data_IF_465166399457
#
_entry.id   IF_465166399457
#
_cell.length_a   1.000
_cell.length_b   1.000
_cell.length_c   1.000
_cell.angle_alpha   90.00
_cell.angle_beta   90.00
_cell.angle_gamma   90.00
#
_symmetry.space_group_name_H-M   'P 1'
#
loop_
_entity.id
_entity.type
_entity.pdbx_description
1 polymer ?
#
# COMPACT_ATOMS: atom_id res chain seq x y z
N UNK A 1 46.22 13.10 29.49
CA UNK A 1 47.15 13.81 30.52
C UNK A 1 45.88 14.68 30.91
N UNK A 2 44.76 14.41 32.32
CA UNK A 2 44.18 14.89 32.90
C UNK A 2 42.63 15.19 32.11
N UNK A 3 41.59 14.27 32.92
CA UNK A 3 40.58 14.47 33.95
C UNK A 3 40.32 15.25 34.55
N UNK A 4 38.62 15.21 34.68
CA UNK A 4 37.86 15.53 35.50
C UNK A 4 36.64 15.80 34.66
N UNK A 5 35.51 15.76 34.52
CA UNK A 5 34.74 15.41 35.29
C UNK A 5 33.68 16.85 35.80
N UNK A 6 32.14 16.02 35.62
CA UNK A 6 30.97 16.54 36.22
C UNK A 6 29.78 16.92 35.43
N UNK A 7 28.58 15.58 35.57
CA UNK A 7 27.46 15.91 35.18
C UNK A 7 26.80 16.58 36.14
N UNK A 8 25.44 17.13 36.01
CA UNK A 8 24.69 17.34 37.49
C UNK A 8 23.36 16.62 36.78
N UNK A 9 23.27 16.10 37.98
CA UNK A 9 22.03 15.55 39.24
C UNK A 9 20.57 15.60 39.21
N UNK A 10 19.65 15.15 38.65
CA UNK A 10 18.46 15.13 38.87
C UNK A 10 17.82 15.76 40.26
N UNK A 11 16.50 16.44 39.54
CA UNK A 11 15.75 16.37 41.47
C UNK A 11 15.03 15.04 40.99
N UNK A 12 14.40 14.20 41.93
CA UNK A 12 13.48 13.11 42.18
C UNK A 12 12.12 14.18 42.41
N UNK A 13 10.65 13.24 41.57
CA UNK A 13 9.58 12.95 42.76
C UNK A 13 8.44 12.55 41.72
N UNK A 14 8.28 11.13 41.84
CA UNK A 14 6.96 10.62 42.30
C UNK A 14 6.23 10.40 40.53
N UNK A 15 6.02 9.39 40.08
CA UNK A 15 5.05 8.01 40.09
C UNK A 15 5.47 6.97 39.57
N UNK A 16 6.20 5.78 39.72
CA UNK A 16 5.98 5.04 39.36
C UNK A 16 4.55 4.33 39.41
N UNK A 17 3.50 4.38 38.05
CA UNK A 17 2.95 3.09 37.55
C UNK A 17 2.70 2.48 37.39
N UNK A 18 3.03 0.97 37.55
CA UNK A 18 3.05 -0.44 37.12
C UNK A 18 1.89 -0.58 36.51
N UNK A 19 2.44 -0.25 34.97
CA UNK A 19 1.46 -1.06 34.11
C UNK A 19 1.53 -2.72 34.66
N UNK A 20 0.43 -2.78 35.57
CA UNK A 20 0.21 -4.78 35.58
C UNK A 20 -0.63 -5.06 34.37
N UNK A 21 -0.35 -5.78 33.27
CA UNK A 21 -0.89 -6.31 32.48
C UNK A 21 -2.53 -6.81 33.24
N UNK A 22 -3.63 -6.61 33.22
CA UNK A 22 -4.98 -6.89 33.35
C UNK A 22 -5.12 -8.73 32.54
N UNK A 23 -4.68 -9.23 32.68
CA UNK A 23 -5.73 -10.46 32.06
C UNK A 23 -7.19 -10.23 31.68
N UNK A 24 -7.61 -9.97 31.25
CA UNK A 24 -9.25 -9.66 31.54
C UNK A 24 -10.19 -9.63 30.01
N UNK A 25 -10.47 -10.28 29.78
CA UNK A 25 -11.31 -10.73 28.32
C UNK A 25 -12.34 -9.12 27.94
N UNK A 26 -11.58 -8.66 27.53
CA UNK A 26 -12.83 -7.63 27.12
C UNK A 26 -13.72 -7.98 26.59
N UNK A 27 -15.03 -8.20 26.54
CA UNK A 27 -16.25 -8.48 25.94
C UNK A 27 -16.64 -7.02 25.55
N UNK A 28 -16.76 -6.42 24.30
CA UNK A 28 -17.06 -5.51 23.87
C UNK A 28 -18.24 -4.61 24.44
N UNK A 29 -17.48 -3.93 25.63
CA UNK A 29 -19.26 -2.97 25.84
C UNK A 29 -20.01 -2.20 24.79
N UNK A 30 -21.35 -2.47 24.82
CA UNK A 30 -22.45 -1.66 24.04
C UNK A 30 -21.16 0.44 24.44
N UNK A 31 -20.42 0.61 22.91
CA UNK A 31 -20.21 1.53 22.64
C UNK A 31 -21.46 2.69 22.88
N UNK A 32 -21.92 3.62 23.21
CA UNK A 32 -22.96 4.52 24.08
C UNK A 32 -22.07 5.06 22.52
N UNK A 33 -23.09 5.65 21.76
CA UNK A 33 -23.21 6.30 20.48
C UNK A 33 -22.23 7.64 21.24
N UNK A 34 -21.22 8.64 20.42
CA UNK A 34 -21.49 10.12 20.66
C UNK A 34 -22.44 10.52 19.69
N UNK A 35 -23.19 11.95 20.35
CA UNK A 35 -23.86 12.81 19.50
C UNK A 35 -23.71 13.15 18.36
N UNK A 36 -22.39 12.95 17.97
CA UNK A 36 -21.54 13.34 16.80
C UNK A 36 -20.52 11.99 16.34
N UNK A 37 -21.11 11.27 15.54
CA UNK A 37 -19.67 9.86 14.97
C UNK A 37 -18.98 10.65 14.06
N UNK A 38 -19.88 11.71 13.27
CA UNK A 38 -19.03 12.14 11.97
C UNK A 38 -17.77 12.99 12.54
N UNK A 39 -18.13 14.09 13.48
CA UNK A 39 -17.21 14.78 14.40
C UNK A 39 -16.43 13.71 15.21
N UNK A 40 -16.55 12.74 15.28
CA UNK A 40 -15.58 11.87 16.12
C UNK A 40 -14.71 10.67 15.30
N UNK A 41 -14.99 10.82 14.07
CA UNK A 41 -14.51 9.84 12.76
C UNK A 41 -13.52 10.78 12.31
N UNK A 42 -14.08 12.06 11.82
CA UNK A 42 -13.23 13.15 11.74
C UNK A 42 -11.93 13.63 12.67
N UNK A 43 -12.42 13.55 13.86
CA UNK A 43 -11.20 13.83 14.76
C UNK A 43 -9.70 12.67 15.28
N UNK A 44 -10.56 11.82 14.69
CA UNK A 44 -9.19 10.64 14.90
C UNK A 44 -8.05 10.28 13.70
N UNK A 45 -6.57 10.26 13.81
CA UNK A 45 -6.18 9.55 13.23
C UNK A 45 -5.86 8.62 12.37
N UNK A 46 -5.13 8.12 11.44
CA UNK A 46 -5.10 6.80 10.95
C UNK A 46 -4.58 6.08 12.43
N UNK A 47 -4.88 4.47 12.65
CA UNK A 47 -4.22 3.98 13.89
C UNK A 47 -4.97 2.94 14.56
N UNK A 48 -4.90 2.58 15.23
CA UNK A 48 -5.38 1.43 16.23
C UNK A 48 -7.30 1.75 16.59
N UNK A 49 -7.41 3.38 16.81
CA UNK A 49 -8.51 3.95 17.64
C UNK A 49 -9.01 3.74 16.75
N UNK A 50 -8.78 4.23 15.68
CA UNK A 50 -9.94 4.54 14.66
C UNK A 50 -10.01 3.34 13.65
N UNK A 51 -9.07 2.46 14.04
CA UNK A 51 -9.06 0.95 13.45
C UNK A 51 -10.48 0.30 14.34
N UNK A 52 -10.47 0.14 15.54
CA UNK A 52 -11.48 0.46 16.38
C UNK A 52 -12.81 0.21 16.56
N UNK A 53 -12.61 1.98 16.06
CA UNK A 53 -14.30 2.68 16.12
C UNK A 53 -15.00 2.41 14.33
N UNK A 54 -14.18 2.38 13.49
CA UNK A 54 -14.51 1.82 12.23
C UNK A 54 -15.05 0.15 11.89
N UNK A 55 -14.16 -0.69 12.81
CA UNK A 55 -14.64 -2.01 13.25
C UNK A 55 -15.95 -2.15 13.60
N UNK A 56 -15.95 -1.74 14.71
CA UNK A 56 -17.53 -1.48 15.89
C UNK A 56 -18.60 -1.25 15.15
N UNK A 57 -18.59 -0.16 14.15
CA UNK A 57 -19.68 0.55 13.51
C UNK A 57 -20.02 -1.07 12.04
N UNK A 58 -19.04 -0.91 11.58
CA UNK A 58 -18.92 -2.56 10.47
C UNK A 58 -19.57 -3.38 11.38
N UNK A 59 -19.41 -3.90 12.43
CA UNK A 59 -19.61 -5.10 12.70
C UNK A 59 -21.55 -4.99 13.34
N UNK A 60 -21.84 -3.95 12.62
CA UNK A 60 -23.48 -4.52 12.92
C UNK A 60 -24.24 -4.15 11.63
N UNK A 61 -23.39 -4.54 10.75
CA UNK A 61 -23.39 -5.17 9.33
C UNK A 61 -23.67 -6.60 9.40
N UNK A 62 -22.56 -6.90 9.99
CA UNK A 62 -22.37 -8.61 10.25
C UNK A 62 -23.32 -9.38 11.21
N UNK A 63 -24.39 -10.26 10.52
CA UNK A 63 -25.08 -11.20 11.29
C UNK A 63 -25.05 -12.88 11.11
N UNK A 64 -24.92 -13.53 12.18
CA UNK A 64 -24.13 -14.80 12.30
C UNK A 64 -25.10 -15.54 11.08
N UNK A 65 -24.17 -16.08 10.30
CA UNK A 65 -24.67 -17.08 8.94
C UNK A 65 -25.77 -18.24 9.62
N UNK A 66 -26.63 -17.67 9.41
CA UNK A 66 -28.28 -19.27 9.73
C UNK A 66 -27.47 -20.14 9.18
N UNK A 67 -26.98 -21.88 10.12
CA UNK A 67 -26.50 -22.39 8.87
C UNK A 67 -27.50 -23.34 8.94
N UNK A 68 -28.45 -23.67 7.88
CA UNK A 68 -29.42 -24.33 7.27
C UNK A 68 -29.14 -25.53 7.35
N UNK A 69 -29.39 -26.21 8.30
CA UNK A 69 -29.61 -27.45 8.87
C UNK A 69 -30.61 -27.96 9.93
N UNK A 70 -31.46 -28.04 9.87
CA UNK A 70 -32.64 -28.45 10.95
C UNK A 70 -33.40 -29.13 9.85
N UNK A 71 -32.93 -30.67 9.42
CA UNK A 71 -34.03 -31.50 9.12
C UNK A 71 -33.25 -32.96 8.34
N UNK A 72 -33.19 -34.00 9.27
CA UNK A 72 -33.24 -34.91 9.24
C UNK A 72 -31.82 -36.10 8.20
N UNK A 73 -31.33 -36.58 8.54
CA UNK A 73 -31.31 -38.19 9.48
C UNK A 73 -30.76 -38.62 9.01
N UNK A 74 -29.79 -40.26 10.23
CA UNK A 74 -29.47 -40.69 9.76
C UNK A 74 -28.38 -41.19 8.49
N UNK A 75 -26.63 -41.28 9.80
CA UNK A 75 -26.43 -43.14 9.32
C UNK A 75 -25.18 -43.23 8.72
N UNK A 76 -24.39 -43.94 9.15
CA UNK A 76 -23.56 -44.95 7.99
C UNK A 76 -21.89 -44.78 8.58
N UNK A 77 -21.38 -45.12 8.97
CA UNK A 77 -19.33 -44.74 8.73
C UNK A 77 -19.45 -45.66 8.06
N UNK A 78 -17.85 -45.29 7.59
CA UNK A 78 -17.10 -46.14 7.59
C UNK A 78 -15.62 -45.51 7.24
N UNK A 79 -14.48 -46.38 7.97
CA UNK A 79 -13.15 -46.07 7.94
C UNK A 79 -12.32 -46.13 6.68
N UNK A 80 -11.94 -44.99 6.53
CA UNK A 80 -10.66 -45.26 5.34
C UNK A 80 -9.47 -44.61 5.90
N UNK A 81 -9.06 -45.65 5.89
CA UNK A 81 -7.66 -45.70 6.03
C UNK A 81 -7.19 -45.33 4.53
N UNK A 82 -6.15 -43.82 4.22
CA UNK A 82 -5.08 -44.05 3.27
C UNK A 82 -4.02 -43.49 3.97
N UNK A 83 -2.95 -44.48 3.64
CA UNK A 83 -1.30 -43.72 4.17
C UNK A 83 -1.09 -42.34 3.74
N UNK A 84 0.08 -41.86 4.67
CA UNK A 84 0.68 -41.48 3.82
C UNK A 84 2.46 -41.40 4.27
N UNK A 85 3.18 -42.12 3.78
CA UNK A 85 4.69 -42.09 3.95
C UNK A 85 5.13 -40.98 3.39
N UNK A 86 6.39 -40.42 4.42
CA UNK A 86 7.88 -40.38 4.28
C UNK A 86 8.25 -38.83 3.13
N UNK A 87 8.20 -37.42 3.31
CA UNK A 87 9.55 -37.39 3.21
C UNK A 87 10.50 -36.11 4.39
N UNK A 88 11.77 -36.54 3.96
CA UNK A 88 12.45 -36.04 5.20
C UNK A 88 12.94 -34.71 4.93
N UNK A 89 13.37 -33.69 5.58
CA UNK A 89 14.52 -32.82 5.43
C UNK A 89 14.30 -32.01 4.50
N UNK A 90 13.99 -30.94 5.03
CA UNK A 90 13.83 -29.13 3.62
C UNK A 90 13.10 -28.23 4.16
N UNK A 91 13.22 -27.49 5.42
CA UNK A 91 12.94 -26.73 5.71
C UNK A 91 12.67 -25.30 4.97
N UNK A 92 12.30 -25.05 3.52
CA UNK A 92 12.32 -24.23 2.66
C UNK A 92 11.44 -22.97 3.47
N UNK A 93 11.85 -21.59 3.72
CA UNK A 93 11.63 -20.76 3.81
C UNK A 93 9.41 -20.19 3.61
N UNK A 94 9.28 -21.29 2.44
CA UNK A 94 8.23 -21.10 1.94
C UNK A 94 6.61 -22.06 1.67
N UNK A 95 7.00 -22.86 2.63
CA UNK A 95 5.97 -23.99 2.61
C UNK A 95 4.64 -24.42 3.45
N UNK A 96 4.77 -23.43 4.39
CA UNK A 96 3.68 -22.87 5.17
C UNK A 96 1.94 -22.19 5.08
N UNK A 97 2.26 -21.63 3.99
CA UNK A 97 1.32 -20.56 3.59
C UNK A 97 -0.31 -20.58 3.56
N UNK A 98 -1.00 -22.04 2.77
CA UNK A 98 -2.30 -22.24 2.51
C UNK A 98 -3.11 -22.58 3.27
N UNK A 99 -2.60 -22.88 5.07
CA UNK A 99 -3.30 -22.95 6.55
C UNK A 99 -4.05 -21.72 6.65
N UNK A 100 -3.17 -20.73 6.83
CA UNK A 100 -3.96 -19.65 7.65
C UNK A 100 -4.59 -18.45 6.57
N UNK A 101 -4.46 -18.62 5.17
CA UNK A 101 -5.58 -17.70 4.61
C UNK A 101 -7.02 -18.53 4.84
N UNK A 102 -6.98 -19.83 4.53
CA UNK A 102 -8.32 -21.13 4.47
C UNK A 102 -9.16 -20.61 6.18
N UNK A 103 -8.11 -20.84 7.15
CA UNK A 103 -8.88 -20.60 8.25
C UNK A 103 -9.43 -19.13 8.81
N UNK A 104 -8.44 -17.99 7.90
CA UNK A 104 -9.06 -16.64 7.98
C UNK A 104 -10.81 -16.87 7.78
N UNK A 105 -10.58 -17.36 6.33
CA UNK A 105 -11.95 -17.14 5.45
C UNK A 105 -12.88 -18.00 6.34
N UNK A 106 -12.73 -19.08 7.04
CA UNK A 106 -13.69 -20.17 7.64
C UNK A 106 -13.98 -19.52 8.71
N UNK A 107 -13.21 -18.36 9.35
CA UNK A 107 -14.02 -17.85 10.29
C UNK A 107 -14.55 -16.77 9.91
N UNK A 108 -14.60 -15.93 8.76
CA UNK A 108 -15.11 -14.88 8.37
C UNK A 108 -16.66 -15.28 7.64
N UNK A 109 -16.45 -16.67 7.54
CA UNK A 109 -17.79 -16.99 6.75
C UNK A 109 -18.82 -17.42 8.00
N UNK A 110 -17.84 -17.61 8.78
CA UNK A 110 -19.55 -17.33 10.37
C UNK A 110 -20.47 -16.57 10.39
N UNK A 111 -19.53 -15.25 9.84
CA UNK A 111 -21.17 -13.79 9.44
C UNK A 111 -21.18 -13.89 8.23
N UNK A 112 -22.61 -13.18 8.03
CA UNK A 112 -22.61 -12.95 6.77
C UNK A 112 -22.74 -11.24 6.55
N UNK A 113 -22.42 -10.68 5.77
CA UNK A 113 -22.94 -9.00 5.57
C UNK A 113 -24.16 -9.14 5.29
N UNK A 114 -24.69 -8.07 6.18
CA UNK A 114 -26.28 -7.61 5.75
C UNK A 114 -26.24 -7.18 4.60
N UNK A 115 -28.17 -7.64 3.70
CA UNK A 115 -28.52 -6.48 2.62
C UNK A 115 -28.63 -4.97 2.80
N UNK A 116 -28.87 -4.33 1.68
CA UNK A 116 -28.85 -2.83 1.73
C UNK A 116 -30.33 -2.46 2.75
N UNK A 117 -31.00 -3.45 2.17
CA UNK A 117 -32.83 -3.12 3.09
C UNK A 117 -32.54 -3.30 4.32
N UNK A 118 -31.72 -4.63 4.71
CA UNK A 118 -31.82 -5.38 6.13
C UNK A 118 -30.59 -4.79 7.17
N UNK A 119 -29.85 -3.85 6.77
CA UNK A 119 -29.12 -2.40 7.18
C UNK A 119 -29.61 -1.70 7.58
N UNK A 120 -31.03 -0.94 7.40
CA UNK A 120 -32.15 -0.20 7.82
C UNK A 120 -32.12 -0.63 9.58
N UNK A 121 -32.24 -1.34 10.24
CA UNK A 121 -32.47 -1.98 11.16
C UNK A 121 -30.88 -2.07 12.24
N UNK A 122 -29.92 -2.18 11.55
CA UNK A 122 -28.29 -1.90 11.75
C UNK A 122 -28.30 -0.67 12.77
N UNK A 123 -29.08 0.58 12.65
CA UNK A 123 -28.70 1.53 13.50
C UNK A 123 -27.28 2.50 12.17
N UNK A 124 -26.73 1.51 11.41
CA UNK A 124 -25.69 2.41 10.87
C UNK A 124 -26.38 3.53 9.44
N UNK A 125 -27.67 3.33 9.27
CA UNK A 125 -28.32 4.06 8.26
C UNK A 125 -28.98 5.16 8.72
N UNK A 126 -28.28 5.32 10.33
CA UNK A 126 -28.99 6.32 11.48
C UNK A 126 -27.70 7.50 11.62
N UNK A 127 -26.83 6.88 10.98
CA UNK A 127 -25.71 7.60 11.17
C UNK A 127 -26.25 9.12 10.00
N UNK A 128 -26.69 8.68 8.80
CA UNK A 128 -26.77 9.60 8.06
C UNK A 128 -26.00 9.50 6.64
N UNK A 129 -26.03 10.71 5.90
CA UNK A 129 -25.35 10.51 4.65
C UNK A 129 -23.62 11.84 5.26
N UNK A 130 -23.93 12.00 6.15
CA UNK A 130 -22.04 12.80 6.91
C UNK A 130 -21.51 12.09 7.43
N UNK A 131 -22.36 10.69 8.31
CA UNK A 131 -21.64 9.62 9.16
C UNK A 131 -21.05 8.92 8.28
N UNK A 132 -22.35 8.45 7.16
CA UNK A 132 -21.84 7.14 6.16
C UNK A 132 -20.39 7.83 5.73
N UNK A 133 -20.38 9.00 5.05
CA UNK A 133 -19.43 9.72 3.83
C UNK A 133 -18.04 9.70 5.31
N UNK A 134 -18.02 10.07 6.48
CA UNK A 134 -16.67 9.99 7.68
C UNK A 134 -16.39 8.85 7.69
N UNK A 135 -17.15 7.75 7.90
CA UNK A 135 -17.06 6.15 8.24
C UNK A 135 -15.96 5.45 6.71
N UNK A 136 -16.82 6.13 5.59
CA UNK A 136 -15.63 5.94 4.21
C UNK A 136 -14.36 6.52 4.06
N UNK A 137 -14.43 8.02 4.50
CA UNK A 137 -13.09 8.49 4.34
C UNK A 137 -12.12 7.99 5.65
N UNK A 138 -12.78 7.03 7.03
CA UNK A 138 -11.80 7.17 8.04
C UNK A 138 -11.48 5.17 7.42
N UNK A 139 -12.22 4.54 6.52
CA UNK A 139 -11.61 3.41 5.94
C UNK A 139 -10.43 3.62 5.18
N UNK A 140 -10.72 5.00 3.95
CA UNK A 140 -9.63 5.14 3.59
C UNK A 140 -8.13 6.00 4.23
N UNK A 141 -8.47 6.54 5.16
CA UNK A 141 -7.17 6.90 6.17
C UNK A 141 -6.31 5.57 6.69
N UNK A 142 -7.52 4.38 6.98
CA UNK A 142 -6.58 3.04 7.96
C UNK A 142 -6.49 2.47 6.32
N UNK A 143 -6.91 2.61 5.31
CA UNK A 143 -6.09 1.73 4.24
C UNK A 143 -4.82 2.60 3.79
N UNK A 144 -4.59 3.73 3.96
CA UNK A 144 -3.46 4.50 3.52
C UNK A 144 -2.35 4.08 4.98
N UNK A 145 -2.42 4.34 5.99
CA UNK A 145 -1.37 3.69 6.86
C UNK A 145 -1.37 2.12 7.16
N UNK A 146 -2.39 1.58 6.57
CA UNK A 146 -1.74 -0.16 6.10
C UNK A 146 -0.79 -0.31 5.04
N UNK A 147 -0.93 0.74 4.16
CA UNK A 147 0.02 0.73 3.09
C UNK A 147 1.34 1.03 3.44
N UNK A 148 1.59 2.27 3.92
CA UNK A 148 2.39 2.37 4.74
C UNK A 148 3.18 1.79 5.36
N UNK A 149 2.89 0.99 6.64
CA UNK A 149 3.40 0.20 7.21
C UNK A 149 3.76 -0.96 6.40
N UNK A 150 2.73 -1.37 5.44
CA UNK A 150 3.45 -2.38 4.35
C UNK A 150 4.56 -2.17 3.41
N UNK A 151 4.92 -1.35 3.06
CA UNK A 151 5.89 -0.15 2.25
C UNK A 151 7.31 0.16 3.22
N UNK A 152 7.13 0.42 4.80
CA UNK A 152 7.79 0.50 5.84
C UNK A 152 8.74 -1.14 5.97
N UNK A 153 8.23 -2.25 6.36
CA UNK A 153 8.09 -3.57 6.12
C UNK A 153 8.79 -4.19 4.76
N UNK A 154 8.48 -3.90 3.35
CA UNK A 154 9.17 -4.25 2.45
C UNK A 154 10.59 -3.58 2.46
N UNK A 155 10.42 -2.80 3.20
CA UNK A 155 11.91 -1.69 2.79
C UNK A 155 12.81 -2.69 3.87
N UNK A 156 11.83 -2.86 4.77
CA UNK A 156 12.91 -3.36 6.32
C UNK A 156 14.05 -4.85 5.36
N UNK A 157 12.80 -5.22 5.21
CA UNK A 157 13.31 -6.42 4.55
C UNK A 157 14.44 -6.68 3.75
N UNK A 158 15.22 -5.73 3.20
CA UNK A 158 16.13 -5.33 2.03
C UNK A 158 17.15 -5.25 3.34
N UNK A 159 17.48 -4.97 4.50
CA UNK A 159 18.61 -5.04 5.83
C UNK A 159 18.32 -6.40 6.33
N UNK A 160 17.69 -7.06 5.92
CA UNK A 160 17.72 -8.39 6.85
C UNK A 160 18.73 -9.52 5.80
N UNK A 161 19.95 -9.49 7.44
CA UNK A 161 20.91 -10.51 7.44
C UNK A 161 20.59 -12.11 6.58
N UNK A 162 19.43 -12.24 7.09
CA UNK A 162 18.98 -13.75 6.34
C UNK A 162 18.53 -13.47 4.78
N UNK A 163 18.33 -12.41 4.48
CA UNK A 163 18.14 -12.74 3.01
C UNK A 163 19.02 -12.36 1.80
N UNK A 164 20.57 -12.55 2.17
CA UNK A 164 21.56 -12.35 1.85
C UNK A 164 22.37 -14.24 1.58
N UNK A 165 23.03 -14.23 0.48
CA UNK A 165 23.68 -16.04 0.31
C UNK A 165 24.84 -16.23 1.33
N UNK A 166 25.37 -14.69 1.67
CA UNK A 166 26.64 -14.70 2.28
C UNK A 166 26.46 -14.40 3.92
N UNK A 167 25.75 -14.93 4.91
CA UNK A 167 25.46 -14.33 5.88
C UNK A 167 26.61 -14.30 7.06
N UNK A 168 27.64 -15.02 6.61
CA UNK A 168 29.24 -15.29 7.50
C UNK A 168 30.35 -14.35 6.44
N UNK A 169 30.14 -13.08 5.94
CA UNK A 169 30.72 -12.18 5.48
C UNK A 169 31.07 -11.11 6.00
N UNK A 170 30.39 -10.67 7.07
CA UNK A 170 30.43 -9.70 7.76
C UNK A 170 31.41 -9.06 8.55
N UNK A 171 32.17 -8.06 7.95
CA UNK A 171 33.21 -7.41 8.65
C UNK A 171 33.49 -8.03 10.22
N UNK A 172 34.28 -7.45 10.87
CA UNK A 172 34.16 -7.15 12.28
C UNK A 172 33.31 -6.57 13.10
N UNK A 173 32.39 -5.63 12.15
CA UNK A 173 31.75 -4.61 13.32
C UNK A 173 30.30 -5.19 12.69
N UNK A 174 29.82 -6.61 11.88
CA UNK A 174 28.42 -6.31 11.05
C UNK A 174 28.61 -6.14 9.42
N UNK A 175 29.43 -5.51 9.08
CA UNK A 175 29.29 -4.33 8.01
C UNK A 175 29.34 -5.42 6.87
N UNK A 176 28.29 -5.53 6.05
CA UNK A 176 28.61 -5.65 4.58
C UNK A 176 29.05 -5.04 3.27
N UNK A 177 30.39 -5.16 2.74
CA UNK A 177 30.30 -3.80 1.32
C UNK A 177 29.32 -4.05 0.73
N UNK A 178 29.20 -2.65 0.22
CA UNK A 178 27.79 -1.60 -0.26
C UNK A 178 27.63 -2.49 -1.89
N UNK A 179 28.67 -2.54 -2.13
CA UNK A 179 28.44 -3.37 -3.21
C UNK A 179 28.18 -4.44 -3.68
N UNK A 180 28.11 -5.69 -2.59
CA UNK A 180 28.04 -6.75 -2.71
C UNK A 180 27.33 -7.66 -1.83
N UNK A 181 25.95 -7.17 -1.96
CA UNK A 181 24.48 -7.92 -1.61
C UNK A 181 23.49 -6.99 -0.71
N UNK A 182 23.16 -5.75 -1.57
CA UNK A 182 22.18 -4.74 -1.37
C UNK A 182 20.71 -5.14 -2.53
N UNK A 183 21.52 -5.26 -3.71
CA UNK A 183 21.12 -5.59 -5.16
C UNK A 183 20.28 -6.84 -4.61
N UNK A 184 21.39 -7.61 -4.37
CA UNK A 184 20.58 -9.28 -4.00
C UNK A 184 19.53 -9.22 -3.02
N UNK A 185 19.66 -8.69 -1.94
CA UNK A 185 18.63 -9.00 -0.96
C UNK A 185 17.48 -8.19 -0.82
N UNK A 186 17.97 -6.92 -1.98
CA UNK A 186 16.67 -6.16 -2.36
C UNK A 186 16.09 -7.34 -3.20
N UNK A 187 16.19 -7.95 -4.70
CA UNK A 187 15.78 -9.01 -5.21
C UNK A 187 15.26 -9.98 -4.42
N UNK A 188 16.12 -10.62 -3.28
CA UNK A 188 15.19 -11.58 -2.49
C UNK A 188 14.15 -11.45 -1.55
N UNK A 189 14.22 -9.96 -1.27
CA UNK A 189 13.01 -9.34 -0.28
C UNK A 189 11.73 -9.15 -1.74
N UNK A 190 11.83 -8.30 -2.89
CA UNK A 190 11.05 -8.69 -4.28
C UNK A 190 10.57 -10.06 -3.62
N UNK A 191 11.43 -10.79 -4.29
CA UNK A 191 11.30 -12.58 -4.96
C UNK A 191 9.73 -12.97 -3.28
N UNK A 192 10.41 -12.86 -2.12
CA UNK A 192 9.49 -13.40 -1.08
C UNK A 192 8.36 -12.72 -1.03
N UNK A 193 8.35 -11.61 -1.07
CA UNK A 193 6.98 -10.45 -0.77
C UNK A 193 6.28 -10.86 -2.49
N UNK A 194 6.49 -11.15 -3.64
CA UNK A 194 5.77 -11.50 -4.40
C UNK A 194 5.31 -12.72 -4.45
N UNK A 195 5.42 -13.79 -3.73
CA UNK A 195 5.20 -15.42 -3.54
C UNK A 195 4.20 -14.99 -2.33
N UNK A 196 4.54 -14.33 -1.08
CA UNK A 196 3.78 -14.19 -0.30
C UNK A 196 2.37 -13.06 -0.12
N UNK A 197 1.97 -12.27 -0.66
CA UNK A 197 1.12 -11.36 -1.24
C UNK A 197 0.55 -11.87 -2.50
N UNK A 198 0.97 -12.58 -3.61
CA UNK A 198 0.84 -13.22 -4.94
C UNK A 198 0.37 -11.91 -5.87
N UNK A 199 1.14 -10.88 -5.96
CA UNK A 199 1.71 -9.94 -6.50
C UNK A 199 3.01 -10.10 -7.61
N UNK A 200 2.63 -9.49 -8.83
CA UNK A 200 4.07 -9.39 -9.40
C UNK A 200 5.13 -8.71 -8.84
N UNK A 201 6.63 -9.45 -9.23
CA UNK A 201 7.84 -8.67 -8.25
C UNK A 201 7.91 -7.47 -9.08
N UNK A 202 7.12 -6.83 -9.99
CA UNK A 202 7.56 -5.41 -10.37
C UNK A 202 6.63 -4.38 -9.10
N UNK A 203 5.40 -5.28 -9.02
CA UNK A 203 4.51 -4.33 -7.80
C UNK A 203 5.27 -4.56 -6.61
N UNK A 204 6.08 -5.47 -5.88
CA UNK A 204 6.52 -5.56 -4.73
C UNK A 204 7.85 -4.99 -4.91
N UNK A 205 8.51 -4.60 -5.71
CA UNK A 205 9.61 -3.85 -6.45
C UNK A 205 9.34 -2.36 -5.79
N UNK A 206 7.90 -2.14 -6.18
CA UNK A 206 7.59 -0.12 -5.89
C UNK A 206 7.39 -0.28 -4.44
N UNK A 207 7.01 -1.41 -3.90
CA UNK A 207 6.42 -1.17 -2.57
C UNK A 207 7.81 -1.06 -2.07
N UNK A 208 8.80 -1.84 -2.50
CA UNK A 208 10.34 -1.33 -1.33
C UNK A 208 11.06 -0.29 -1.71
N UNK A 209 10.86 0.83 -3.24
CA UNK A 209 11.53 1.66 -3.33
C UNK A 209 10.50 2.82 -2.96
N UNK A 210 9.11 2.50 -2.71
CA UNK A 210 8.15 3.33 -2.18
C UNK A 210 8.61 3.65 -0.57
N UNK A 211 8.75 2.18 0.28
CA UNK A 211 9.20 2.22 1.61
C UNK A 211 10.72 3.38 2.02
N UNK A 212 11.70 2.98 0.98
CA UNK A 212 12.88 3.39 1.39
C UNK A 212 13.04 4.79 1.12
N UNK A 213 12.43 5.27 0.28
CA UNK A 213 11.96 6.97 -0.24
C UNK A 213 11.03 7.65 0.97
N UNK A 214 10.25 7.10 1.62
CA UNK A 214 9.58 7.43 2.85
C UNK A 214 10.59 7.15 4.15
N UNK A 215 11.28 6.37 4.22
CA UNK A 215 12.21 5.90 5.22
C UNK A 215 13.62 7.28 5.00
N UNK A 216 13.93 7.79 3.88
CA UNK A 216 14.80 8.54 3.56
C UNK A 216 14.34 9.94 3.82
N UNK A 217 15.29 10.94 4.18
CA UNK A 217 14.97 12.29 4.61
C UNK A 217 14.78 13.44 3.71
N UNK A 218 14.37 13.08 2.26
CA UNK A 218 13.72 13.44 0.97
C UNK A 218 12.77 13.62 1.58
N UNK A 219 11.73 12.92 1.63
CA UNK A 219 10.50 12.47 1.96
C UNK A 219 9.37 12.88 3.38
N UNK A 220 10.12 13.26 4.29
CA UNK A 220 9.36 13.72 6.33
C UNK A 220 8.07 13.99 5.54
N UNK A 221 7.76 15.09 4.93
CA UNK A 221 6.01 15.77 4.30
C UNK A 221 5.40 14.55 4.23
N UNK A 222 5.56 13.65 2.89
CA UNK A 222 5.00 12.79 2.40
C UNK A 222 4.45 11.30 3.00
N UNK A 223 5.74 11.00 3.89
CA UNK A 223 5.76 10.57 4.94
C UNK A 223 4.29 10.87 5.76
N UNK A 224 4.49 11.19 7.11
CA UNK A 224 3.71 11.85 7.87
C UNK A 224 2.47 12.41 7.23
N UNK A 225 2.11 12.52 6.09
CA UNK A 225 0.79 12.94 5.53
C UNK A 225 0.24 11.29 4.70
N UNK A 226 1.27 10.10 4.33
CA UNK A 226 0.58 9.08 4.16
C UNK A 226 0.60 8.42 5.53
N UNK A 227 0.94 8.31 6.87
CA UNK A 227 1.01 7.76 7.74
C UNK A 227 -0.59 8.04 8.46
N UNK A 228 -0.81 9.26 8.86
CA UNK A 228 -1.77 9.72 9.32
C UNK A 228 -3.04 9.83 8.16
N UNK A 229 -2.90 9.44 7.17
CA UNK A 229 -4.20 8.74 6.21
C UNK A 229 -4.40 9.80 5.64
N UNK A 230 -4.12 11.14 5.60
CA UNK A 230 -4.37 12.18 4.58
C UNK A 230 -3.78 12.38 3.41
N UNK A 231 -2.61 11.57 2.99
CA UNK A 231 -2.40 11.26 1.65
C UNK A 231 -2.88 9.60 0.92
N UNK A 232 -3.31 9.67 0.24
CA UNK A 232 -3.76 7.60 -0.19
C UNK A 232 -2.62 7.36 -0.64
N UNK A 233 -2.13 6.17 -0.59
CA UNK A 233 -1.00 6.12 -0.85
C UNK A 233 -0.54 5.89 -2.14
N UNK A 234 -1.87 6.22 -3.04
CA UNK A 234 -1.21 6.47 -4.79
C UNK A 234 -0.94 6.90 -5.09
N UNK A 235 -1.01 8.59 -4.23
CA UNK A 235 -0.38 10.12 -4.75
C UNK A 235 0.81 9.50 -3.26
N UNK A 236 1.20 9.23 -2.57
CA UNK A 236 2.32 9.07 -1.66
C UNK A 236 3.42 8.08 -2.64
N UNK A 237 3.10 7.58 -2.91
CA UNK A 237 3.95 6.68 -4.45
C UNK A 237 4.14 7.11 -5.31
N UNK A 238 3.39 7.95 -5.96
CA UNK A 238 3.25 8.92 -7.45
C UNK A 238 4.33 9.85 -6.78
N UNK A 239 4.66 10.51 -5.39
CA UNK A 239 5.24 11.35 -5.49
C UNK A 239 6.59 10.80 -4.71
N UNK A 240 6.41 9.69 -4.57
CA UNK A 240 8.09 9.50 -4.32
C UNK A 240 9.05 8.96 -5.20
N UNK A 241 8.12 8.14 -5.95
CA UNK A 241 8.50 7.91 -7.59
C UNK A 241 9.18 8.84 -8.50
N UNK A 242 8.29 10.38 -8.51
CA UNK A 242 8.62 11.12 -8.93
C UNK A 242 9.65 11.80 -8.64
N UNK A 243 9.97 12.09 -7.65
CA UNK A 243 11.40 12.65 -6.74
C UNK A 243 12.35 11.79 -6.54
N UNK A 244 12.00 10.87 -6.43
CA UNK A 244 13.36 9.60 -5.86
C UNK A 244 14.77 10.24 -6.57
N UNK A 245 14.92 10.42 -7.69
CA UNK A 245 16.24 11.28 -8.74
C UNK A 245 16.13 12.14 -8.13
N UNK A 246 15.47 13.20 -7.68
CA UNK A 246 15.53 14.80 -8.10
C UNK A 246 16.40 14.82 -6.18
N UNK A 247 17.04 15.87 -6.44
CA UNK A 247 17.88 16.26 -5.55
C UNK A 247 17.43 16.77 -3.97
N UNK A 248 17.31 16.55 -3.05
CA UNK A 248 16.87 16.43 -1.96
C UNK A 248 16.21 18.05 -1.19
N UNK A 249 16.87 18.96 -1.31
CA UNK A 249 16.58 20.15 -1.48
C UNK A 249 15.12 20.55 -2.27
N UNK A 250 15.17 20.53 -3.38
CA UNK A 250 14.33 20.52 -4.89
C UNK A 250 12.85 19.53 -4.43
N UNK A 251 13.49 18.24 -4.28
CA UNK A 251 12.42 17.53 -3.76
C UNK A 251 11.25 17.85 -2.60
N UNK A 252 11.87 18.45 -1.18
CA UNK A 252 11.59 19.68 -0.32
C UNK A 252 10.51 20.30 -0.72
N UNK A 253 11.19 21.50 -1.53
CA UNK A 253 10.31 22.40 -2.01
C UNK A 253 9.34 22.03 -2.78
N UNK A 254 9.55 21.06 -3.75
CA UNK A 254 8.58 20.63 -4.33
C UNK A 254 7.24 19.55 -3.71
N UNK A 255 7.30 19.08 -2.48
CA UNK A 255 6.58 18.58 -1.83
C UNK A 255 6.24 20.01 -1.30
N UNK A 256 6.21 20.98 -0.73
CA UNK A 256 6.19 22.21 0.19
C UNK A 256 4.81 22.91 -0.68
N UNK A 257 5.30 22.78 -1.93
CA UNK A 257 3.92 23.41 -2.86
C UNK A 257 3.33 22.73 -3.74
N UNK A 258 3.08 21.01 -3.37
CA UNK A 258 2.06 20.70 -3.81
C UNK A 258 1.77 19.40 -2.36
N UNK A 259 2.08 19.01 -1.57
CA UNK A 259 1.32 18.45 -0.38
C UNK A 259 0.52 19.19 0.24
N UNK A 260 0.17 20.50 -0.24
CA UNK A 260 -1.10 21.42 0.73
C UNK A 260 -2.33 21.50 -0.10
N UNK A 261 -2.31 20.54 -1.35
CA UNK A 261 -3.12 20.75 -1.96
C UNK A 261 -3.84 19.31 -2.57
N UNK A 262 -2.67 17.81 -2.17
CA UNK A 262 -2.80 16.93 -2.71
C UNK A 262 -4.01 15.52 -2.16
N UNK A 263 -4.50 15.91 -1.25
CA UNK A 263 -5.76 15.52 -0.83
C UNK A 263 -6.71 15.51 -1.09
N UNK A 264 -7.34 16.73 -1.71
CA UNK A 264 -8.10 17.23 -2.41
C UNK A 264 -8.44 17.09 -3.86
N UNK A 265 -6.87 16.72 -4.23
CA UNK A 265 -6.60 16.32 -6.36
C UNK A 265 -6.58 15.15 -6.81
N UNK A 266 -6.75 14.92 -7.67
CA UNK A 266 -6.97 13.48 -8.05
C UNK A 266 -5.48 13.20 -8.03
N UNK A 267 -5.19 12.10 -8.89
CA UNK A 267 -3.82 11.29 -8.84
C UNK A 267 -2.79 12.14 -10.09
N UNK A 268 -3.84 12.24 -10.92
CA UNK A 268 -3.37 13.05 -12.33
C UNK A 268 -3.02 14.39 -12.04
N UNK A 269 -4.03 15.00 -11.59
CA UNK A 269 -4.06 16.54 -10.79
C UNK A 269 -2.58 16.27 -10.09
N UNK A 270 -2.25 15.76 -9.29
CA UNK A 270 -1.38 15.95 -9.07
C UNK A 270 0.12 15.35 -9.32
N UNK A 271 -0.13 14.82 -10.11
CA UNK A 271 1.41 14.14 -11.23
C UNK A 271 1.31 15.60 -11.94
N UNK A 272 0.57 16.75 -12.57
CA UNK A 272 0.71 17.89 -13.31
C UNK A 272 1.23 18.42 -12.49
N UNK A 273 0.85 18.75 -11.24
CA UNK A 273 1.42 19.78 -9.71
C UNK A 273 2.93 19.69 -9.61
N UNK A 274 3.08 18.30 -9.98
CA UNK A 274 4.77 17.68 -8.97
C UNK A 274 5.40 18.29 -10.80
N UNK A 275 5.07 18.05 -11.80
CA UNK A 275 5.52 18.47 -13.39
C UNK A 275 5.85 19.93 -13.23
N UNK A 276 4.93 20.37 -12.98
CA UNK A 276 5.06 22.10 -12.75
C UNK A 276 5.97 22.97 -11.32
N UNK A 277 5.81 21.92 -10.48
CA UNK A 277 6.85 22.43 -9.68
C UNK A 277 8.23 22.10 -9.89
N UNK A 278 8.50 20.92 -10.52
CA UNK A 278 9.84 20.87 -10.69
C UNK A 278 10.03 21.50 -11.86
N UNK A 279 9.66 22.18 -12.74
CA UNK A 279 9.66 23.25 -14.05
C UNK A 279 10.15 24.85 -13.17
N UNK A 280 9.19 24.93 -12.36
CA UNK A 280 9.66 26.57 -11.62
C UNK A 280 11.01 26.39 -10.31
N UNK A 281 11.24 25.13 -10.06
CA UNK A 281 11.99 24.96 -8.65
C UNK A 281 13.50 24.59 -9.08
N UNK A 282 13.28 23.63 -10.53
CA UNK A 282 14.88 23.59 -11.22
C UNK A 282 14.63 23.33 -12.18
N UNK A 283 14.75 24.37 -13.30
CA UNK A 283 14.46 24.24 -14.69
C UNK A 283 15.68 23.92 -14.88
N UNK A 284 16.83 23.94 -14.90
CA UNK A 284 18.03 23.32 -15.34
C UNK A 284 17.99 21.50 -15.24
N UNK A 285 17.41 21.22 -14.52
CA UNK A 285 17.49 19.62 -13.96
C UNK A 285 16.14 19.00 -14.87
N UNK A 286 15.18 19.89 -15.17
CA UNK A 286 14.16 19.26 -16.01
C UNK A 286 14.63 19.62 -17.44
N UNK A 287 15.86 20.52 -17.94
CA UNK A 287 15.97 20.18 -18.94
C UNK A 287 16.95 18.94 -19.09
N UNK A 288 17.56 18.65 -18.53
CA UNK A 288 18.10 17.44 -18.12
C UNK A 288 17.90 15.63 -17.96
N UNK A 289 16.67 16.09 -16.89
CA UNK A 289 15.71 14.99 -16.75
C UNK A 289 14.91 14.59 -18.54
N UNK A 290 14.22 15.60 -18.75
CA UNK A 290 13.75 15.86 -20.80
C UNK A 290 14.96 14.64 -21.62
N UNK A 291 16.28 15.28 -21.51
CA UNK A 291 17.43 14.53 -22.09
C UNK A 291 17.42 13.11 -22.00
N UNK A 292 17.72 12.77 -20.66
CA UNK A 292 17.28 11.74 -20.31
C UNK A 292 15.71 10.48 -20.59
N UNK A 293 14.65 11.38 -20.60
CA UNK A 293 13.66 10.45 -20.86
C UNK A 293 13.46 10.38 -22.49
N UNK A 294 14.12 11.15 -23.58
CA UNK A 294 14.16 11.23 -24.90
C UNK A 294 15.04 9.92 -25.21
N UNK A 295 16.15 10.05 -24.12
CA UNK A 295 17.35 8.53 -24.76
C UNK A 295 16.66 7.67 -25.02
N UNK A 296 15.83 7.48 -23.52
CA UNK A 296 14.67 6.15 -23.00
C UNK A 296 13.81 5.83 -24.01
N UNK A 297 13.83 6.47 -24.57
CA UNK A 297 12.38 6.39 -26.09
C UNK A 297 12.55 4.90 -26.74
N UNK A 298 11.18 4.10 -26.59
CA UNK A 298 10.87 2.81 -26.75
C UNK A 298 9.81 2.81 -27.47
N UNK A 299 9.84 1.22 -28.17
CA UNK A 299 8.56 0.74 -28.64
C UNK A 299 8.21 -0.80 -28.12
N UNK A 300 7.28 -1.02 -27.66
CA UNK A 300 7.01 -2.31 -26.80
C UNK A 300 7.17 -4.00 -28.12
N UNK A 301 7.54 -4.54 -27.52
CA UNK A 301 6.97 -5.53 -28.56
C UNK A 301 5.34 -5.57 -28.72
N UNK A 302 4.33 -6.27 -29.23
CA UNK A 302 3.39 -6.38 -29.24
C UNK A 302 3.08 -7.56 -28.35
N UNK A 303 1.88 -6.85 -27.60
CA UNK A 303 1.19 -7.69 -26.54
C UNK A 303 -0.40 -7.74 -26.76
N UNK A 304 -0.77 -9.61 -26.46
CA UNK A 304 -2.02 -9.13 -26.31
C UNK A 304 -2.60 -8.69 -25.60
N UNK A 305 -3.97 -8.08 -26.16
CA UNK A 305 -4.74 -6.94 -25.37
C UNK A 305 -6.70 -7.73 -25.77
N UNK A 306 -6.48 -8.69 -25.33
CA UNK A 306 -7.93 -9.05 -25.88
C UNK A 306 -7.52 -10.53 -26.88
N UNK A 307 -8.85 -11.25 -27.15
CA UNK A 307 -8.96 -11.52 -28.71
C UNK A 307 -8.76 -11.52 -29.79
N UNK A 308 -7.55 -11.86 -30.64
CA UNK A 308 -7.36 -11.41 -31.65
C UNK A 308 -6.70 -10.13 -31.82
N UNK A 309 -6.40 -9.29 -30.97
CA UNK A 309 -5.78 -8.37 -31.14
C UNK A 309 -4.86 -7.57 -29.71
N UNK A 310 -3.95 -6.90 -30.76
CA UNK A 310 -2.39 -6.70 -29.60
C UNK A 310 -2.16 -5.64 -29.35
N UNK A 311 -1.55 -5.19 -28.72
CA UNK A 311 -1.09 -3.74 -28.07
C UNK A 311 0.25 -3.46 -28.78
N UNK A 312 0.01 -2.21 -28.76
CA UNK A 312 1.78 -1.68 -29.22
C UNK A 312 1.83 -0.53 -27.77
N UNK A 313 2.40 0.15 -27.15
CA UNK A 313 3.06 1.05 -26.49
C UNK A 313 4.39 1.54 -26.81
N UNK A 314 3.65 3.07 -27.32
CA UNK A 314 5.22 3.86 -28.01
C UNK A 314 5.57 4.93 -26.95
N UNK A 315 6.83 5.10 -26.50
CA UNK A 315 7.17 6.29 -25.23
C UNK A 315 8.20 7.21 -26.43
N UNK A 316 7.68 8.48 -26.69
CA UNK A 316 7.95 9.49 -27.71
C UNK A 316 8.30 10.69 -27.64
N UNK A 317 9.51 11.38 -27.91
CA UNK A 317 9.10 12.80 -27.09
C UNK A 317 7.50 13.64 -27.70
N UNK A 318 7.30 14.79 -26.85
CA UNK A 318 5.91 14.86 -26.92
C UNK A 318 5.53 15.04 -28.12
N UNK A 319 5.93 16.23 -28.84
CA UNK A 319 6.06 16.38 -30.57
C UNK A 319 5.92 15.59 -31.28
N UNK A 320 6.65 14.53 -31.52
CA UNK A 320 6.65 13.18 -32.24
C UNK A 320 5.46 11.93 -31.79
N UNK A 321 4.67 12.19 -30.59
CA UNK A 321 3.57 11.71 -29.90
C UNK A 321 2.62 12.19 -30.95
N UNK A 322 1.95 13.85 -30.94
CA UNK A 322 1.23 14.44 -31.45
C UNK A 322 0.80 14.50 -33.01
N UNK A 323 2.29 14.25 -33.31
CA UNK A 323 2.31 13.70 -35.11
C UNK A 323 2.34 12.75 -35.24
N UNK A 324 2.16 11.67 -34.46
CA UNK A 324 1.64 10.24 -34.78
C UNK A 324 0.20 10.02 -34.40
N UNK A 325 -0.27 10.90 -33.29
CA UNK A 325 -1.80 10.81 -33.28
C UNK A 325 -2.47 11.28 -34.30
N UNK A 326 -2.21 12.89 -34.63
CA UNK A 326 -2.63 13.62 -35.52
C UNK A 326 -2.58 12.45 -37.45
N UNK A 327 -1.52 11.95 -37.24
CA UNK A 327 -1.38 10.94 -38.37
C UNK A 327 -2.37 9.83 -39.05
N UNK A 328 -2.47 8.98 -37.15
CA UNK A 328 -3.35 8.02 -37.29
C UNK A 328 -4.65 8.55 -37.43
N UNK A 329 -5.27 9.41 -36.41
CA UNK A 329 -6.37 10.17 -36.94
C UNK A 329 -7.05 10.93 -38.20
N UNK A 330 -5.61 10.85 -39.19
CA UNK A 330 -6.31 11.45 -40.83
C UNK A 330 -6.10 10.39 -41.42
N UNK A 331 -5.66 9.61 -40.99
CA UNK A 331 -5.37 8.43 -41.71
C UNK A 331 -7.11 7.29 -41.51
N UNK A 332 -7.57 7.18 -40.16
CA UNK A 332 -8.54 6.63 -39.33
C UNK A 332 -9.79 7.44 -40.06
N UNK A 333 -9.58 9.04 -40.39
CA UNK A 333 -10.70 9.60 -41.06
C UNK A 333 -11.04 9.40 -42.40
N UNK A 334 -9.76 8.85 -43.27
CA UNK A 334 -9.55 8.95 -44.44
C UNK A 334 -10.41 7.33 -44.57
N UNK A 335 -10.33 6.25 -44.01
CA UNK A 335 -11.09 4.80 -43.74
C UNK A 335 -12.24 5.25 -43.84
N UNK A 336 -12.36 5.97 -42.71
CA UNK A 336 -14.47 5.68 -42.59
C UNK A 336 -15.05 6.80 -43.53
N UNK A 337 -14.33 7.50 -44.47
CA UNK A 337 -14.90 8.11 -45.61
C UNK A 337 -15.06 6.74 -46.89
N UNK A 338 -14.21 6.48 -46.31
CA UNK A 338 -14.33 5.45 -47.68
C UNK A 338 -15.16 3.90 -46.84
N UNK A 339 -16.30 4.30 -46.12
CA UNK A 339 -16.81 3.17 -45.48
C UNK A 339 -16.74 2.11 -44.29
N UNK A 340 -15.81 2.35 -44.28
CA UNK A 340 -15.08 1.41 -42.63
C UNK A 340 -15.79 2.22 -41.62
N UNK A 341 -16.58 1.61 -40.54
CA UNK A 341 -17.71 1.46 -39.30
C UNK A 341 -16.49 1.90 -38.02
N UNK A 342 -15.63 1.73 -37.75
CA UNK A 342 -14.69 1.74 -36.60
C UNK A 342 -14.90 3.24 -35.94
N UNK A 343 -14.69 3.71 -34.39
CA UNK A 343 -14.88 4.44 -33.55
C UNK A 343 -13.95 5.04 -33.66
N UNK A 344 -13.84 6.34 -34.18
CA UNK A 344 -12.62 7.42 -34.12
C UNK A 344 -12.53 7.34 -32.13
N UNK A 345 -11.09 7.38 -31.83
CA UNK A 345 -10.69 7.49 -30.12
C UNK A 345 -10.59 9.06 -30.41
#
# INVERSE_FOLDING_TARGET
>A
MFEGGVLPLAPAGGTAGALGVPGGELAPGPVTFPEDVAGLLASLGAGGALAGVVEGLLARLLVTAQSHNDGDGGGGGEDSDAESAGSADGEGLFDGESGTDATLVAASEQRRTMGVEEAGDSGLLGLGASGLGELAAACHRLAAWAAWGEALAAACLTGCPELSSHPGQWGPHGEVSPVVGYEERRFNATCLLSTRLGISRTRAGQMVDHGQALMSMGFGPTEVMERCGVLDSAKASLVTRRLEDVPVPVALAVQDKVLPQAPRRSVSQVGRDIERALMETDPTGHTERVRVNVSRRCVTRPKPAGEGISQVRLVLPTMDALLLDATLDAIAASARACGEKRSLG
#
